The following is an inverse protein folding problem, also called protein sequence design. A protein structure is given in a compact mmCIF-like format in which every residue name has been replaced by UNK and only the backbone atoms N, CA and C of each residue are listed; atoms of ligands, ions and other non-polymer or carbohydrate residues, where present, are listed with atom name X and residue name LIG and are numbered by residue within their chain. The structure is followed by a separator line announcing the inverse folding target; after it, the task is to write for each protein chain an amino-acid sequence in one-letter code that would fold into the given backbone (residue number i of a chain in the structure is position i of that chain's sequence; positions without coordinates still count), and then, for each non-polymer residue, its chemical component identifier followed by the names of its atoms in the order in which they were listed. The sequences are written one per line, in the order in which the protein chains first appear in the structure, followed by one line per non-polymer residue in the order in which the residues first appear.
data_IF_613771495254
#
_entry.id   IF_613771495254
#
_cell.length_a   1.000
_cell.length_b   1.000
_cell.length_c   1.000
_cell.angle_alpha   90.00
_cell.angle_beta   90.00
_cell.angle_gamma   90.00
#
_symmetry.space_group_name_H-M   'P 1'
#
loop_
_entity.id
_entity.type
_entity.pdbx_description
1 polymer ?
#
# COMPACT_ATOMS: atom_id res chain seq x y z
N UNK A 1 2.32 10.29 8.04
CA UNK A 1 3.16 8.67 7.50
C UNK A 1 3.70 8.97 6.63
N UNK A 2 5.16 8.29 6.88
CA UNK A 2 6.29 8.13 5.88
C UNK A 2 6.35 7.12 4.90
N UNK A 3 6.00 7.00 3.83
CA UNK A 3 5.36 5.57 3.05
C UNK A 3 6.65 5.43 2.42
N UNK A 4 8.05 5.91 2.33
CA UNK A 4 9.02 5.55 1.61
C UNK A 4 9.71 4.58 2.38
N UNK A 5 9.21 4.38 4.06
CA UNK A 5 9.66 3.24 4.79
C UNK A 5 8.63 1.86 4.89
N UNK A 6 7.77 1.68 3.83
CA UNK A 6 6.81 0.83 4.22
C UNK A 6 7.51 -0.66 3.29
N UNK A 7 7.57 -1.92 4.19
CA UNK A 7 8.42 -2.82 3.93
C UNK A 7 7.02 -3.84 3.31
N UNK A 8 7.52 -4.51 2.37
CA UNK A 8 6.42 -5.12 1.52
C UNK A 8 6.95 -6.66 1.94
N UNK A 9 7.64 -7.70 1.20
CA UNK A 9 7.57 -8.50 1.82
C UNK A 9 9.19 -8.88 2.79
N UNK A 10 8.74 -10.01 3.26
CA UNK A 10 9.57 -9.95 4.63
C UNK A 10 10.21 -12.08 4.36
N UNK A 11 11.83 -11.61 4.86
CA UNK A 11 12.56 -12.86 4.39
C UNK A 11 12.95 -12.99 5.91
N UNK A 12 13.53 -14.08 6.07
CA UNK A 12 14.70 -14.60 7.58
C UNK A 12 15.72 -15.21 6.43
N UNK A 13 17.00 -14.57 6.49
CA UNK A 13 18.36 -15.28 5.61
C UNK A 13 18.22 -16.21 7.04
N UNK A 14 19.38 -17.23 6.26
CA UNK A 14 19.94 -18.16 7.56
C UNK A 14 21.43 -16.97 8.65
N UNK A 15 21.43 -15.97 8.22
CA UNK A 15 21.52 -15.38 9.27
C UNK A 15 20.92 -14.65 10.20
N UNK A 16 19.57 -15.00 10.54
CA UNK A 16 18.36 -14.79 11.42
C UNK A 16 17.97 -13.60 11.50
N UNK A 17 18.82 -12.34 10.87
CA UNK A 17 17.95 -10.86 10.63
C UNK A 17 17.07 -10.72 9.90
N UNK A 18 15.77 -10.48 10.35
CA UNK A 18 14.70 -10.50 8.78
C UNK A 18 15.05 -8.93 8.34
N UNK A 19 15.02 -9.23 7.30
CA UNK A 19 15.32 -8.10 5.99
C UNK A 19 13.63 -8.36 5.22
N UNK A 20 13.22 -7.18 4.41
CA UNK A 20 12.53 -6.53 3.61
C UNK A 20 13.10 -5.80 2.91
N UNK A 21 12.14 -6.16 1.39
CA UNK A 21 12.28 -5.04 0.54
C UNK A 21 11.47 -4.03 0.94
N UNK A 22 11.30 -2.63 0.31
CA UNK A 22 10.17 -1.26 -0.23
C UNK A 22 9.34 -2.26 -0.77
N UNK A 23 8.26 -1.85 -0.01
CA UNK A 23 6.74 -2.03 -0.78
C UNK A 23 6.72 -0.87 -2.14
N UNK A 24 7.05 -0.22 -1.92
CA UNK A 24 7.47 0.25 -3.07
C UNK A 24 8.51 0.89 -3.92
N UNK A 25 8.74 0.21 -5.04
CA UNK A 25 10.04 -0.35 -5.84
C UNK A 25 10.63 1.25 -6.47
N UNK A 26 10.22 1.91 -7.18
CA UNK A 26 10.67 3.48 -7.82
C UNK A 26 9.72 4.77 -6.64
N UNK A 27 10.17 5.63 -7.35
CA UNK A 27 9.42 7.27 -6.76
C UNK A 27 8.34 7.27 -7.75
N UNK A 28 8.08 7.50 -8.69
CA UNK A 28 6.85 7.16 -9.56
C UNK A 28 5.18 6.69 -8.70
N UNK A 29 5.48 4.88 -8.46
CA UNK A 29 4.85 4.67 -7.89
C UNK A 29 4.60 5.25 -6.01
N UNK A 30 6.07 5.39 -5.18
CA UNK A 30 5.88 6.09 -4.23
C UNK A 30 4.88 7.82 -4.44
N UNK A 31 4.94 8.55 -5.15
CA UNK A 31 3.78 9.59 -5.55
C UNK A 31 2.88 9.25 -5.69
N UNK A 32 2.78 8.48 -6.61
CA UNK A 32 1.08 7.74 -6.33
C UNK A 32 0.21 7.40 -5.02
N UNK A 33 0.98 6.80 -4.52
CA UNK A 33 0.58 6.15 -3.19
C UNK A 33 0.35 7.36 -1.91
N UNK A 34 1.36 8.23 -1.74
CA UNK A 34 1.53 9.77 -1.26
C UNK A 34 -0.22 10.26 -2.10
N UNK A 35 -0.52 10.44 -2.98
CA UNK A 35 -1.08 11.10 -3.52
C UNK A 35 -2.88 10.85 -2.98
N UNK A 36 -3.08 9.14 -2.95
CA UNK A 36 -3.90 8.47 -2.39
C UNK A 36 -3.99 8.87 -0.73
N UNK A 37 -2.70 8.61 -0.07
CA UNK A 37 -2.86 8.71 1.54
C UNK A 37 -3.32 10.14 1.76
N UNK A 38 -3.00 11.82 1.07
CA UNK A 38 -3.31 12.69 0.84
C UNK A 38 -4.82 12.61 0.72
N UNK A 39 -5.15 11.95 -0.20
CA UNK A 39 -6.75 12.14 -0.20
C UNK A 39 -7.83 11.41 1.07
N UNK A 40 -6.89 10.65 1.87
CA UNK A 40 -7.52 9.78 3.27
C UNK A 40 -7.13 10.89 4.57
N UNK A 41 -6.44 12.36 4.26
CA UNK A 41 -6.45 12.82 5.12
C UNK A 41 -7.04 13.14 5.68
N UNK A 42 -7.20 13.02 7.47
CA UNK A 42 -8.38 13.07 8.14
C UNK A 42 -8.95 12.10 8.58
N UNK A 43 -9.31 11.10 7.70
CA UNK A 43 -9.82 9.65 8.42
C UNK A 43 -8.95 9.18 9.08
N UNK A 44 -9.61 8.29 10.34
CA UNK A 44 -9.11 7.07 10.70
C UNK A 44 -8.47 5.83 9.80
N UNK A 45 -7.17 5.41 10.54
CA UNK A 45 -6.76 4.13 9.85
C UNK A 45 -7.62 3.75 9.26
N UNK A 46 -8.55 2.72 10.42
CA UNK A 46 -9.70 1.57 10.13
C UNK A 46 -10.38 2.23 9.05
N UNK A 47 -11.04 3.64 9.07
CA UNK A 47 -11.89 4.25 7.85
C UNK A 47 -11.06 4.32 6.63
N UNK A 48 -9.56 4.73 6.72
CA UNK A 48 -8.96 4.67 5.47
C UNK A 48 -9.34 3.73 4.62
N UNK A 49 -8.71 2.26 5.66
CA UNK A 49 -8.22 0.61 5.19
C UNK A 49 -9.81 0.17 4.57
N UNK A 50 -10.75 0.35 5.29
CA UNK A 50 -12.01 -0.27 4.74
C UNK A 50 -12.63 0.32 3.46
N UNK A 51 -12.25 1.66 3.19
CA UNK A 51 -12.45 2.92 2.09
C UNK A 51 -11.29 1.74 1.00
N UNK A 52 -10.42 2.09 0.98
CA UNK A 52 -9.45 1.46 0.11
C UNK A 52 -9.79 0.30 -0.23
N UNK A 53 -10.01 -0.87 0.60
CA UNK A 53 -10.57 -2.31 0.38
C UNK A 53 -12.03 -2.42 -0.36
N UNK A 54 -13.11 -1.15 -0.19
CA UNK A 54 -13.97 -1.23 -1.27
C UNK A 54 -13.46 -1.16 -2.55
N UNK A 55 -12.66 0.44 -2.58
CA UNK A 55 -11.75 -0.05 -3.99
C UNK A 55 -11.23 -0.58 -4.93
N UNK A 56 -10.69 -1.71 -4.35
CA UNK A 56 -9.90 -2.34 -4.75
C UNK A 56 -10.69 -3.53 -5.10
N UNK A 57 -11.84 -3.92 -4.26
CA UNK A 57 -13.14 -4.75 -5.00
C UNK A 57 -14.22 -4.52 -6.00
N UNK A 58 -14.13 -2.41 -6.03
CA UNK A 58 -14.81 -2.41 -7.22
C UNK A 58 -13.85 -2.63 -8.98
N UNK A 59 -13.04 -2.32 -8.26
CA UNK A 59 -11.88 -2.29 -9.95
C UNK A 59 -12.04 -3.78 -9.99
N UNK A 60 -11.54 -4.85 -9.02
CA UNK A 60 -11.92 -5.80 -9.53
C UNK A 60 -12.82 -6.79 -10.37
N UNK A 61 -14.36 -6.18 -9.86
CA UNK A 61 -15.52 -6.27 -10.37
C UNK A 61 -15.83 -5.77 -11.80
N UNK A 62 -15.03 -4.02 -11.76
CA UNK A 62 -15.50 -3.68 -13.30
C UNK A 62 -14.38 -4.27 -14.21
N UNK A 63 -13.42 -5.07 -13.91
CA UNK A 63 -12.90 -6.54 -14.69
C UNK A 63 -13.71 -7.61 -15.59
N UNK A 64 -14.82 -7.94 -15.04
CA UNK A 64 -15.44 -8.89 -15.28
C UNK A 64 -16.99 -8.16 -15.96
N UNK A 65 -17.30 -6.66 -15.98
CA UNK A 65 -17.83 -6.09 -16.91
C UNK A 65 -17.73 -5.67 -18.20
N UNK A 66 -16.44 -5.36 -18.35
CA UNK A 66 -15.69 -5.25 -19.55
C UNK A 66 -15.56 -6.45 -19.98
#
# INVERSE_FOLDING_TARGET
MDLSKAVGEKWIPMTGREKGLPLFLNQDELERANSIVNVLEGMSIESAQELLNKVNIALLQLTFIN
#
